data_IF_623907712382
#
_entry.id   IF_623907712382
#
_cell.length_a   1.000
_cell.length_b   1.000
_cell.length_c   1.000
_cell.angle_alpha   90.00
_cell.angle_beta   90.00
_cell.angle_gamma   90.00
#
_symmetry.space_group_name_H-M   'P 1'
#
loop_
_entity.id
_entity.type
_entity.pdbx_description
1 polymer ?
#
# COMPACT_ATOMS: atom_id res chain seq x y z
N UNK A 1 8.46 -4.22 -11.56
CA UNK A 1 7.19 -4.38 -11.96
C UNK A 1 6.59 -5.33 -12.70
N UNK A 2 6.01 -6.74 -13.03
CA UNK A 2 5.82 -7.24 -13.71
C UNK A 2 4.32 -7.37 -14.68
N UNK A 3 4.37 -7.75 -16.12
CA UNK A 3 3.05 -7.83 -16.66
C UNK A 3 2.08 -8.46 -15.84
N UNK A 4 0.67 -8.03 -15.97
CA UNK A 4 -0.61 -8.74 -14.91
C UNK A 4 -0.05 -10.14 -15.39
N UNK A 5 -0.52 -10.74 -16.92
CA UNK A 5 -0.65 -12.11 -16.76
C UNK A 5 0.90 -13.10 -16.26
N UNK A 6 2.23 -12.55 -16.17
CA UNK A 6 3.22 -13.21 -15.60
C UNK A 6 3.03 -13.26 -13.81
N UNK A 7 2.25 -12.17 -13.26
CA UNK A 7 1.77 -12.19 -11.82
C UNK A 7 0.60 -13.17 -11.61
N UNK A 8 -0.39 -13.09 -12.17
CA UNK A 8 -1.44 -14.24 -12.64
C UNK A 8 -0.53 -15.89 -12.42
N UNK A 9 0.05 -15.69 -13.25
CA UNK A 9 0.79 -17.33 -13.43
C UNK A 9 1.86 -17.75 -12.89
N UNK A 10 2.65 -16.45 -11.85
CA UNK A 10 3.46 -17.11 -11.10
C UNK A 10 2.70 -17.05 -9.79
N UNK A 11 1.47 -16.33 -9.18
CA UNK A 11 0.78 -16.86 -8.64
C UNK A 11 -0.53 -18.21 -8.44
N UNK A 12 -0.48 -18.38 -9.42
CA UNK A 12 -1.20 -19.80 -10.18
C UNK A 12 -0.02 -20.97 -9.58
N UNK A 13 1.03 -20.73 -10.27
CA UNK A 13 1.98 -21.94 -10.31
C UNK A 13 3.17 -22.12 -8.75
N UNK A 14 2.95 -21.29 -8.26
CA UNK A 14 3.13 -20.92 -6.98
C UNK A 14 4.88 -20.25 -6.82
N UNK A 15 5.18 -19.35 -7.97
CA UNK A 15 6.32 -18.79 -8.24
C UNK A 15 6.60 -17.61 -7.60
N UNK A 16 5.51 -17.33 -6.60
CA UNK A 16 5.73 -16.25 -5.64
C UNK A 16 5.67 -16.74 -4.03
N UNK A 17 5.61 -17.82 -3.82
CA UNK A 17 5.59 -18.97 -2.60
C UNK A 17 6.80 -18.43 -1.32
N UNK A 18 8.27 -18.87 -2.01
CA UNK A 18 8.86 -17.86 -1.67
C UNK A 18 8.84 -16.94 -0.70
N UNK A 19 8.66 -16.02 -1.53
CA UNK A 19 8.48 -14.42 -1.28
C UNK A 19 7.12 -14.49 -0.01
N UNK A 20 6.11 -14.83 -0.26
CA UNK A 20 5.24 -14.51 0.24
C UNK A 20 5.15 -15.76 1.68
N UNK A 21 6.06 -16.36 2.14
CA UNK A 21 6.52 -17.12 3.34
C UNK A 21 7.93 -15.96 3.46
N UNK A 22 8.43 -15.17 3.12
CA UNK A 22 9.47 -14.56 3.96
C UNK A 22 9.19 -13.36 4.13
N UNK A 23 7.55 -12.90 4.03
CA UNK A 23 7.15 -11.58 4.35
C UNK A 23 5.97 -11.56 4.97
N UNK A 24 5.39 -13.02 5.67
CA UNK A 24 3.91 -13.38 6.18
C UNK A 24 4.37 -14.52 7.22
N UNK A 25 5.48 -15.56 6.69
CA UNK A 25 5.51 -16.82 7.52
C UNK A 25 4.17 -17.47 7.14
N UNK A 26 3.85 -18.70 8.01
CA UNK A 26 2.49 -19.34 7.74
C UNK A 26 2.60 -21.03 7.34
N UNK A 27 1.07 -21.36 7.30
CA UNK A 27 1.05 -22.64 6.95
C UNK A 27 0.81 -22.78 5.13
N UNK A 28 0.45 -24.09 4.88
CA UNK A 28 0.42 -24.19 3.32
C UNK A 28 -1.14 -23.31 3.32
N UNK A 29 -2.09 -23.39 3.95
CA UNK A 29 -3.18 -22.75 3.78
C UNK A 29 -3.54 -21.44 4.14
N UNK A 30 -2.73 -20.38 4.97
CA UNK A 30 -2.61 -19.63 4.78
C UNK A 30 -1.35 -18.82 3.84
N UNK A 31 -0.94 -19.50 3.25
CA UNK A 31 -0.15 -19.23 1.39
C UNK A 31 -1.28 -19.43 0.34
N UNK A 32 -2.09 -20.42 0.28
CA UNK A 32 -3.17 -20.24 -0.50
C UNK A 32 -3.73 -19.16 -0.30
N UNK A 33 -4.34 -18.57 1.11
CA UNK A 33 -5.42 -17.86 0.89
C UNK A 33 -4.97 -16.29 0.33
N UNK A 34 -3.39 -16.32 0.75
CA UNK A 34 -2.46 -15.36 0.01
C UNK A 34 -2.83 -14.94 -1.37
N UNK A 35 -2.50 -16.09 -1.77
CA UNK A 35 -2.46 -16.15 -3.32
C UNK A 35 -3.95 -15.72 -3.86
N UNK A 36 -5.03 -16.62 -3.67
CA UNK A 36 -6.25 -16.24 -3.90
C UNK A 36 -6.39 -14.44 -3.99
N UNK A 37 -6.08 -13.94 -2.65
CA UNK A 37 -6.25 -12.82 -2.07
C UNK A 37 -5.82 -11.78 -3.52
N UNK A 38 -4.67 -12.45 -3.71
CA UNK A 38 -3.47 -11.64 -4.29
C UNK A 38 -4.19 -11.37 -5.93
N UNK A 39 -4.30 -12.46 -6.83
CA UNK A 39 -5.58 -13.01 -7.92
C UNK A 39 -6.65 -12.43 -7.64
N UNK A 40 -7.22 -12.34 -7.08
CA UNK A 40 -8.74 -11.28 -6.49
C UNK A 40 -8.59 -9.81 -6.74
N UNK A 41 -7.06 -9.18 -5.99
CA UNK A 41 -6.66 -7.93 -6.38
C UNK A 41 -6.60 -7.55 -7.81
N UNK A 42 -5.71 -8.55 -8.15
CA UNK A 42 -5.46 -8.30 -9.66
C UNK A 42 -6.43 -8.17 -10.86
N UNK A 43 -7.36 -9.25 -10.73
CA UNK A 43 -8.61 -9.15 -10.94
C UNK A 43 -9.62 -7.99 -11.40
N UNK A 44 -9.47 -7.09 -9.70
CA UNK A 44 -10.67 -6.12 -9.38
C UNK A 44 -9.47 -4.96 -10.18
N UNK A 45 -8.29 -4.81 -9.91
CA UNK A 45 -7.69 -4.09 -10.17
C UNK A 45 -7.62 -3.93 -12.53
N UNK A 46 -8.03 -5.17 -12.50
CA UNK A 46 -7.87 -5.33 -14.28
C UNK A 46 -9.23 -4.63 -14.49
N UNK A 47 -10.86 -5.41 -14.05
CA UNK A 47 -11.97 -4.58 -14.22
C UNK A 47 -11.75 -2.96 -13.84
N UNK A 48 -11.61 -2.32 -13.23
CA UNK A 48 -11.54 -1.11 -12.74
C UNK A 48 -10.35 -0.23 -13.92
N UNK A 49 -9.37 -0.54 -14.21
CA UNK A 49 -7.85 0.28 -14.32
C UNK A 49 -7.73 -0.49 -15.80
N UNK A 50 -8.40 -1.47 -16.28
CA UNK A 50 -7.91 -2.09 -17.83
C UNK A 50 -7.04 -3.09 -17.85
N UNK A 51 -6.59 -3.92 -18.50
CA UNK A 51 -5.98 -4.68 -18.18
C UNK A 51 -4.66 -5.06 -19.17
N UNK A 52 -3.53 -5.71 -18.68
CA UNK A 52 -2.22 -5.89 -19.83
C UNK A 52 -0.87 -5.11 -19.26
N UNK A 53 -1.55 -4.37 -18.07
CA UNK A 53 -0.83 -3.32 -17.51
C UNK A 53 0.53 -3.97 -16.29
N UNK A 54 1.56 -3.44 -16.27
CA UNK A 54 2.55 -3.53 -15.69
C UNK A 54 2.22 -3.37 -14.38
N UNK A 55 2.05 -4.19 -13.19
CA UNK A 55 1.65 -3.98 -11.53
C UNK A 55 2.90 -4.77 -10.83
N UNK A 56 2.83 -3.49 -9.71
CA UNK A 56 3.67 -3.88 -8.66
C UNK A 56 2.73 -4.38 -7.64
N UNK A 57 2.85 -5.57 -6.82
CA UNK A 57 2.14 -6.39 -5.68
C UNK A 57 2.79 -5.65 -4.22
N UNK A 58 1.97 -4.64 -3.42
CA UNK A 58 2.56 -4.75 -2.10
C UNK A 58 1.67 -4.96 -0.78
N UNK A 59 2.79 -5.08 0.31
CA UNK A 59 2.04 -5.29 1.49
C UNK A 59 2.43 -4.65 2.59
N UNK A 60 1.90 -3.77 3.22
CA UNK A 60 2.09 -3.06 5.27
C UNK A 60 1.40 -3.77 6.51
N UNK A 61 2.01 -4.16 7.17
CA UNK A 61 1.07 -5.16 7.77
C UNK A 61 0.50 -3.95 9.15
N UNK A 62 -0.34 -4.41 9.73
CA UNK A 62 -0.81 -3.37 10.39
C UNK A 62 0.03 -3.62 11.87
N UNK A 63 -0.46 -3.02 13.18
CA UNK A 63 0.61 -2.92 14.05
C UNK A 63 -0.24 -3.00 15.56
N UNK A 64 0.88 -3.75 16.42
CA UNK A 64 -0.34 -3.91 17.82
C UNK A 64 0.86 -3.04 18.67
N UNK A 65 0.71 -2.63 19.69
CA UNK A 65 1.49 -2.22 20.89
C UNK A 65 1.64 -3.22 22.09
N UNK A 66 2.49 -3.64 22.18
CA UNK A 66 2.62 -4.32 23.88
C UNK A 66 3.11 -3.58 24.69
N UNK A 67 3.53 -2.30 24.69
CA UNK A 67 4.11 -1.38 26.13
C UNK A 67 4.06 -0.29 25.57
N UNK A 68 3.98 0.71 26.34
CA UNK A 68 4.19 2.14 26.54
C UNK A 68 3.14 3.16 26.39
N UNK A 69 1.54 2.67 26.03
CA UNK A 69 0.43 3.36 26.47
C UNK A 69 0.40 4.54 25.27
N UNK A 70 0.55 4.12 24.16
CA UNK A 70 0.58 4.64 22.57
C UNK A 70 0.71 6.22 22.84
N UNK A 71 2.38 6.46 23.57
CA UNK A 71 2.79 7.85 23.60
C UNK A 71 4.01 8.06 22.65
N UNK A 72 4.02 7.03 21.88
CA UNK A 72 5.42 7.21 21.10
C UNK A 72 4.72 8.95 20.39
N UNK A 73 3.52 9.39 19.73
CA UNK A 73 3.10 10.65 19.48
C UNK A 73 3.83 11.77 20.38
N UNK A 74 4.04 11.66 21.40
CA UNK A 74 4.16 12.53 22.88
C UNK A 74 5.81 11.95 22.92
N UNK A 75 6.53 12.46 22.33
CA UNK A 75 7.93 11.58 22.51
C UNK A 75 8.51 10.52 23.73
N UNK A 76 7.17 9.78 23.76
CA UNK A 76 7.08 8.61 24.77
C UNK A 76 7.91 7.16 24.11
N UNK A 77 8.41 6.32 25.04
CA UNK A 77 8.73 5.06 24.19
C UNK A 77 7.67 4.20 24.40
N UNK A 78 7.57 3.37 23.19
CA UNK A 78 6.43 2.18 23.01
C UNK A 78 7.20 1.38 22.65
N UNK A 79 6.54 -0.25 22.65
CA UNK A 79 6.82 -1.24 22.46
C UNK A 79 6.24 -2.16 21.40
N UNK A 80 6.11 -1.99 19.79
CA UNK A 80 5.26 -2.24 19.26
C UNK A 80 5.58 -3.80 18.39
N UNK A 81 4.60 -4.19 17.78
CA UNK A 81 5.02 -5.22 16.81
C UNK A 81 4.36 -5.54 15.81
N UNK A 82 4.88 -5.80 14.45
CA UNK A 82 3.89 -5.98 13.15
C UNK A 82 3.33 -7.25 13.90
N UNK A 83 1.59 -7.17 13.33
CA UNK A 83 0.96 -8.51 13.21
C UNK A 83 0.83 -9.15 11.77
N UNK A 84 0.36 -10.49 11.88
CA UNK A 84 -0.09 -10.52 10.53
C UNK A 84 -1.11 -10.88 9.91
N UNK A 85 -1.51 -9.77 9.96
CA UNK A 85 -2.86 -9.18 9.29
C UNK A 85 -2.19 -8.08 8.38
N UNK A 86 -2.61 -7.74 7.20
CA UNK A 86 -2.02 -6.87 6.43
C UNK A 86 -3.10 -5.76 5.33
N UNK A 87 -2.92 -4.89 4.83
CA UNK A 87 -3.00 -4.53 3.68
C UNK A 87 -2.39 -4.64 2.82
N UNK A 88 -2.58 -4.69 1.54
CA UNK A 88 -2.39 -5.68 0.37
C UNK A 88 -2.66 -4.91 -1.14
N UNK A 89 -2.10 -4.47 -1.97
CA UNK A 89 -2.26 -3.18 -2.88
C UNK A 89 -1.58 -3.97 -4.42
N UNK A 90 -2.41 -3.93 -5.49
CA UNK A 90 -2.01 -4.32 -6.58
C UNK A 90 -1.54 -2.66 -6.95
N UNK A 91 -0.52 -2.14 -8.03
CA UNK A 91 -0.39 -0.86 -8.46
C UNK A 91 0.22 -0.61 -9.79
N UNK A 92 -0.10 0.97 -10.30
CA UNK A 92 0.36 0.79 -11.54
C UNK A 92 0.45 2.29 -12.07
N UNK A 93 1.98 2.68 -12.74
CA UNK A 93 2.06 4.22 -12.83
C UNK A 93 0.66 4.16 -13.95
N UNK A 94 0.24 5.51 -14.05
CA UNK A 94 -0.51 5.87 -15.14
C UNK A 94 -0.19 7.28 -15.96
N UNK A 95 -0.74 7.55 -17.05
CA UNK A 95 -0.40 8.59 -17.77
C UNK A 95 -0.59 10.03 -17.46
N UNK A 96 -1.38 10.18 -15.57
CA UNK A 96 -1.79 11.22 -15.64
C UNK A 96 -0.67 11.83 -14.06
N UNK A 97 -1.69 12.86 -14.26
CA UNK A 97 -1.34 13.75 -12.75
C UNK A 97 -1.80 13.24 -12.11
N UNK A 98 -2.90 12.52 -11.54
CA UNK A 98 -4.09 11.84 -10.63
C UNK A 98 -3.49 10.52 -10.22
N UNK A 99 -3.26 10.33 -8.54
CA UNK A 99 -3.45 8.99 -7.96
C UNK A 99 -4.34 8.71 -7.63
N UNK A 100 -5.53 7.61 -8.03
CA UNK A 100 -6.41 6.81 -7.85
C UNK A 100 -6.71 5.62 -7.01
N UNK A 101 -7.11 5.48 -5.74
CA UNK A 101 -7.06 4.38 -5.16
C UNK A 101 -8.48 4.12 -4.98
N UNK A 102 -8.53 2.59 -5.20
CA UNK A 102 -9.65 1.94 -4.78
C UNK A 102 -9.74 1.01 -3.89
N UNK A 103 -10.49 1.12 -2.79
CA UNK A 103 -10.63 -0.15 -1.58
C UNK A 103 -11.01 -0.33 -0.94
N UNK A 104 -11.59 -1.81 -0.75
CA UNK A 104 -13.22 -2.68 -0.94
C UNK A 104 -13.63 -1.60 0.28
N UNK A 105 -15.19 -1.70 -0.18
CA UNK A 105 -16.27 -0.74 0.47
C UNK A 105 -16.07 0.73 0.79
N UNK A 106 -15.11 1.29 0.25
CA UNK A 106 -14.79 2.56 0.44
C UNK A 106 -14.96 2.86 -0.90
N UNK A 107 -15.01 4.54 -1.14
CA UNK A 107 -15.42 5.52 -2.69
C UNK A 107 -13.78 5.62 -3.24
N UNK A 108 -14.09 5.23 -4.80
CA UNK A 108 -12.66 6.01 -5.54
C UNK A 108 -11.89 7.50 -4.79
N UNK A 109 -10.72 7.17 -4.02
CA UNK A 109 -9.80 8.36 -3.83
C UNK A 109 -9.19 8.79 -4.69
N UNK A 110 -9.03 10.54 -5.18
CA UNK A 110 -8.45 10.93 -6.44
C UNK A 110 -7.50 11.88 -5.73
N UNK A 111 -6.58 12.14 -5.93
CA UNK A 111 -5.68 12.79 -5.45
C UNK A 111 -4.92 13.32 -6.68
N UNK A 112 -5.19 14.99 -7.00
CA UNK A 112 -4.35 15.74 -8.29
C UNK A 112 -3.18 16.15 -7.39
N UNK A 113 -1.89 15.82 -8.48
CA UNK A 113 -0.77 16.28 -7.86
C UNK A 113 -0.34 17.55 -8.37
N UNK A 114 -1.26 18.05 -10.01
CA UNK A 114 -0.63 19.68 -10.16
C UNK A 114 -0.56 20.85 -8.98
N UNK A 115 -1.02 19.91 -7.64
CA UNK A 115 -0.38 20.90 -6.35
C UNK A 115 -0.68 20.11 -5.29
N UNK A 116 0.48 20.28 -5.06
CA UNK A 116 0.99 19.50 -3.41
C UNK A 116 1.31 20.33 -2.44
N UNK A 117 0.54 21.66 -2.24
CA UNK A 117 -0.03 22.10 -1.18
C UNK A 117 -0.49 21.43 -0.19
N UNK A 118 -1.34 21.57 1.48
CA UNK A 118 -2.60 20.83 2.39
C UNK A 118 -3.58 21.61 1.50
N UNK A 119 -4.70 20.91 1.42
CA UNK A 119 -5.85 21.34 0.28
C UNK A 119 -6.77 21.19 1.99
N UNK A 120 -7.45 22.26 2.68
CA UNK A 120 -8.31 22.41 3.69
C UNK A 120 -9.23 21.15 3.72
N UNK A 121 -9.85 21.21 3.00
CA UNK A 121 -10.88 20.18 2.76
C UNK A 121 -11.10 18.42 2.53
N UNK A 122 -9.48 17.87 2.70
CA UNK A 122 -8.81 16.92 2.72
C UNK A 122 -8.53 16.75 4.28
N UNK A 123 -8.42 17.78 4.84
CA UNK A 123 -7.83 17.59 6.32
C UNK A 123 -8.56 16.47 6.88
N UNK A 124 -7.80 15.24 7.50
CA UNK A 124 -8.42 14.46 8.49
C UNK A 124 -8.77 13.12 7.31
N UNK A 125 -8.38 13.15 6.29
CA UNK A 125 -8.62 12.26 5.03
C UNK A 125 -7.49 11.35 3.97
N UNK A 126 -7.85 10.37 4.38
CA UNK A 126 -7.02 9.59 3.68
C UNK A 126 -6.58 10.43 2.07
N UNK A 127 -7.13 10.84 0.98
CA UNK A 127 -6.68 12.10 0.18
C UNK A 127 -5.41 13.02 0.70
N UNK A 128 -5.50 13.23 1.83
CA UNK A 128 -4.39 14.27 2.89
C UNK A 128 -3.05 13.54 2.88
N UNK A 129 -3.09 12.25 3.48
CA UNK A 129 -2.05 11.17 3.64
C UNK A 129 -1.37 11.30 2.11
N UNK A 130 -2.33 10.80 1.46
CA UNK A 130 -1.60 10.55 0.27
C UNK A 130 -0.92 11.68 -0.45
N UNK A 131 -1.25 12.71 -0.74
CA UNK A 131 -0.93 14.13 -0.99
C UNK A 131 0.79 14.49 -0.02
N UNK A 132 0.34 14.16 1.25
CA UNK A 132 1.41 14.70 2.37
C UNK A 132 2.26 13.50 1.81
N UNK A 133 2.46 12.19 1.54
CA UNK A 133 3.84 11.32 1.07
C UNK A 133 4.01 12.10 0.03
N UNK A 134 3.26 12.48 -1.25
CA UNK A 134 3.83 12.87 -2.85
C UNK A 134 4.76 14.46 -2.53
N UNK A 135 3.80 14.92 -1.79
CA UNK A 135 4.59 16.51 -1.40
C UNK A 135 6.22 16.47 -0.49
N UNK A 136 6.11 15.27 0.42
CA UNK A 136 7.10 15.33 0.80
C UNK A 136 8.57 14.59 -0.15
N UNK A 137 8.07 13.70 -0.98
CA UNK A 137 9.39 12.87 -1.99
C UNK A 137 9.34 14.10 -2.65
N UNK A 138 8.70 14.65 -3.11
CA UNK A 138 8.92 16.17 -4.33
C UNK A 138 9.96 16.96 -3.46
N UNK A 139 10.00 17.27 -2.25
CA UNK A 139 10.75 18.08 -1.47
C UNK A 139 12.13 17.39 -1.26
N UNK A 140 12.17 16.04 -1.38
CA UNK A 140 13.25 15.44 -1.33
C UNK A 140 13.82 15.29 -2.79
N UNK A 141 13.20 15.81 -3.62
CA UNK A 141 13.85 15.68 -5.21
C UNK A 141 13.22 14.50 -6.65
N UNK A 142 12.43 13.61 -5.45
CA UNK A 142 11.66 12.92 -6.38
C UNK A 142 10.91 13.45 -7.43
N UNK A 143 10.35 12.93 -8.48
CA UNK A 143 9.40 13.01 -9.32
C UNK A 143 8.46 12.22 -9.36
N UNK A 144 7.50 12.40 -8.59
CA UNK A 144 6.55 11.63 -8.24
C UNK A 144 5.05 12.19 -9.38
N UNK A 145 4.72 10.76 -9.81
CA UNK A 145 4.04 11.24 -10.86
C UNK A 145 2.10 10.00 -10.48
N UNK A 146 1.38 10.01 -11.46
CA UNK A 146 0.33 9.52 -11.16
C UNK A 146 0.14 8.13 -11.23
N UNK A 147 -0.64 6.85 -10.53
CA UNK A 147 -0.69 6.04 -10.52
C UNK A 147 -1.85 5.62 -10.43
N UNK A 148 -2.35 4.52 -10.69
CA UNK A 148 -3.58 3.76 -9.96
C UNK A 148 -3.61 2.55 -8.70
N UNK A 149 -4.07 2.19 -7.72
CA UNK A 149 -3.76 1.19 -7.04
C UNK A 149 -5.54 0.86 -6.81
N UNK A 150 -5.39 -0.69 -6.26
CA UNK A 150 -6.22 -1.48 -5.51
C UNK A 150 -5.76 -2.11 -4.58
N UNK A 151 -6.42 -1.65 -3.36
CA UNK A 151 -6.46 -1.98 -1.63
C UNK A 151 -7.32 -3.50 -1.09
N UNK A 152 -7.28 -4.09 -0.34
CA UNK A 152 -7.80 -4.74 0.52
C UNK A 152 -6.82 -4.83 1.36
N UNK A 153 -7.70 -5.19 2.86
CA UNK A 153 -7.51 -5.15 4.02
C UNK A 153 -7.38 -6.15 4.74
N UNK A 154 -7.13 -6.87 5.84
CA UNK A 154 -7.26 -7.39 6.82
C UNK A 154 -6.94 -6.57 8.03
N UNK A 155 -6.60 -5.34 8.47
CA UNK A 155 -6.37 -4.36 9.10
C UNK A 155 -7.63 -3.52 9.25
N UNK A 156 -8.66 -4.00 10.32
CA UNK A 156 -10.06 -2.99 9.95
C UNK A 156 -9.77 -1.93 10.75
N UNK A 157 -10.66 -1.27 9.98
CA UNK A 157 -10.48 0.58 10.89
C UNK A 157 -11.34 0.20 12.14
N UNK A 158 -10.89 1.05 13.26
CA UNK A 158 -11.35 0.95 14.27
C UNK A 158 -10.69 0.26 15.30
N UNK A 159 -10.18 -0.86 14.52
CA UNK A 159 -9.94 -2.52 15.76
C UNK A 159 -8.46 -1.77 16.39
N UNK A 160 -8.29 -0.63 16.42
CA UNK A 160 -6.65 -0.63 17.30
C UNK A 160 -5.27 -1.11 16.84
N UNK A 161 -5.33 -1.49 15.76
CA UNK A 161 -4.26 -2.44 14.80
C UNK A 161 -3.69 -1.35 13.98
N UNK A 162 -4.19 -0.04 14.32
CA UNK A 162 -3.22 1.20 12.97
C UNK A 162 -3.47 0.80 11.69
N UNK A 163 -4.86 0.75 11.43
CA UNK A 163 -4.99 0.94 9.93
C UNK A 163 -4.73 2.19 9.35
N UNK A 164 -4.51 3.31 9.59
CA UNK A 164 -4.11 4.65 9.01
C UNK A 164 -2.72 4.47 8.74
N UNK A 165 -1.92 3.85 10.00
CA UNK A 165 -0.27 4.50 9.30
C UNK A 165 0.21 3.01 8.94
N UNK A 166 -0.48 1.76 8.92
CA UNK A 166 -0.48 0.57 7.60
C UNK A 166 -0.92 0.99 6.20
N UNK A 167 -2.26 2.02 5.87
CA UNK A 167 -2.40 2.29 4.41
C UNK A 167 -1.30 3.37 4.18
N UNK A 168 -0.45 4.55 5.06
CA UNK A 168 0.35 5.40 5.23
C UNK A 168 1.57 4.63 4.41
N UNK A 169 2.02 3.36 5.24
CA UNK A 169 3.53 2.96 4.76
C UNK A 169 2.85 2.36 3.56
N UNK A 170 1.78 1.78 3.17
CA UNK A 170 1.27 0.90 2.05
C UNK A 170 1.60 1.77 0.73
N UNK A 171 1.41 3.07 1.22
CA UNK A 171 0.97 4.21 0.14
C UNK A 171 2.63 4.88 -0.53
N UNK A 172 3.61 4.98 1.43
CA UNK A 172 4.76 4.98 0.38
C UNK A 172 5.22 3.96 0.32
N UNK A 173 5.32 2.91 0.55
CA UNK A 173 6.07 1.43 -0.22
C UNK A 173 6.17 1.59 -1.54
N UNK A 174 4.43 1.77 -2.25
CA UNK A 174 4.15 1.87 -3.37
C UNK A 174 5.27 3.29 -4.21
N UNK A 175 4.82 4.07 -3.77
CA UNK A 175 5.67 5.64 -4.16
C UNK A 175 6.91 5.20 -4.45
N UNK A 176 7.72 4.73 -3.07
CA UNK A 176 8.98 4.51 -3.14
C UNK A 176 9.32 3.42 -4.27
N UNK A 177 8.71 2.22 -4.40
CA UNK A 177 8.74 1.35 -5.68
C UNK A 177 8.56 2.02 -7.25
N UNK A 178 8.01 2.62 -7.41
CA UNK A 178 7.38 3.47 -8.42
C UNK A 178 7.85 4.76 -9.58
N UNK A 179 8.51 5.82 -8.26
CA UNK A 179 8.73 6.92 -8.61
C UNK A 179 10.38 7.08 -7.79
N UNK A 180 10.92 6.66 -6.76
CA UNK A 180 12.49 6.59 -5.93
C UNK A 180 13.57 5.64 -6.41
N UNK A 181 13.58 4.50 -7.39
CA UNK A 181 13.48 3.83 -7.35
C UNK A 181 14.10 2.68 -6.11
N UNK A 182 13.21 2.28 -5.56
CA UNK A 182 13.33 1.27 -4.13
C UNK A 182 14.14 2.17 -3.00
N UNK A 183 15.04 3.02 -3.15
CA UNK A 183 15.96 3.65 -2.59
C UNK A 183 16.05 4.18 -0.84
N UNK A 184 14.88 4.48 -0.77
CA UNK A 184 14.45 4.93 0.67
C UNK A 184 14.30 3.64 1.45
N UNK A 185 14.52 3.96 2.39
CA UNK A 185 14.78 2.77 3.83
C UNK A 185 13.32 3.42 4.21
N UNK A 186 13.14 1.30 5.26
CA UNK A 186 11.87 1.62 5.97
C UNK A 186 11.84 2.81 7.08
N UNK A 187 12.54 3.48 7.32
CA UNK A 187 12.77 4.29 8.01
C UNK A 187 12.63 5.75 7.70
N UNK A 188 12.66 6.11 6.40
CA UNK A 188 12.45 6.62 5.86
C UNK A 188 11.27 7.20 5.23
N UNK A 189 10.35 5.80 4.79
CA UNK A 189 8.98 5.41 4.77
C UNK A 189 8.19 6.13 5.96
#
# INVERSE_FOLDING_TARGET
MKKQEDLEIMLQNGGLDIRLKEICGGSREQLLFRRERLLSLIHTFASIYGNGRSLGLYSAPGRTEMGGNHTDHQHGRVLAAAIDLDMVSCASKNDSSVIRVTSDGYPEIRVDLSNLNPVKKESGTTAALIRGIASRLSEMGYSVSGFDACVTSQVLGGSGLSSSAAFEVLMGVIMNDLFCGGELTAVQI
#
